data_IF_414169189673
#
_entry.id   IF_414169189673
#
_cell.length_a   1.000
_cell.length_b   1.000
_cell.length_c   1.000
_cell.angle_alpha   90.00
_cell.angle_beta   90.00
_cell.angle_gamma   90.00
#
_symmetry.space_group_name_H-M   'P 1'
#
loop_
_entity.id
_entity.type
_entity.pdbx_description
1 polymer ?
#
# COMPACT_ATOMS: atom_id res chain seq x y z
N UNK A 1 19.20 -16.47 -5.39
CA UNK A 1 18.28 -16.83 -6.73
C UNK A 1 18.74 -18.33 -7.28
N UNK A 2 18.28 -18.86 -7.77
CA UNK A 2 19.16 -19.83 -8.91
C UNK A 2 19.48 -19.62 -9.55
N UNK A 3 21.00 -20.08 -10.07
CA UNK A 3 21.93 -19.86 -11.07
C UNK A 3 21.41 -19.79 -12.68
N UNK A 4 20.41 -20.64 -12.42
CA UNK A 4 19.79 -21.12 -13.66
C UNK A 4 18.16 -20.09 -13.92
N UNK A 5 18.33 -19.55 -13.39
CA UNK A 5 16.87 -18.23 -13.59
C UNK A 5 15.48 -18.94 -13.06
N UNK A 6 15.62 -20.89 -12.74
CA UNK A 6 14.39 -21.38 -12.89
C UNK A 6 13.82 -20.75 -11.68
N UNK A 7 13.69 -20.13 -10.61
CA UNK A 7 12.98 -19.31 -9.67
C UNK A 7 12.43 -17.95 -10.36
N UNK A 8 12.66 -17.82 -11.58
CA UNK A 8 11.27 -16.97 -11.99
C UNK A 8 10.27 -17.07 -12.82
N UNK A 9 10.11 -18.63 -13.37
CA UNK A 9 9.02 -19.75 -13.98
C UNK A 9 8.23 -19.89 -12.78
N UNK A 10 9.08 -20.48 -11.43
CA UNK A 10 8.43 -21.03 -10.94
C UNK A 10 7.56 -19.55 -9.90
N UNK A 11 7.89 -18.74 -9.84
CA UNK A 11 7.51 -17.83 -9.35
C UNK A 11 6.06 -17.26 -10.06
N UNK A 12 6.23 -16.81 -11.71
CA UNK A 12 5.30 -16.79 -12.62
C UNK A 12 4.11 -18.03 -12.59
N UNK A 13 4.55 -19.43 -12.31
CA UNK A 13 3.48 -20.55 -12.55
C UNK A 13 3.06 -19.98 -11.03
N UNK A 14 3.72 -19.77 -9.68
CA UNK A 14 2.81 -19.23 -8.48
C UNK A 14 1.77 -18.55 -8.74
N UNK A 15 2.12 -17.15 -9.59
CA UNK A 15 1.41 -16.00 -9.89
C UNK A 15 -0.02 -16.28 -10.44
N UNK A 16 0.36 -16.97 -11.45
CA UNK A 16 -0.92 -17.59 -12.48
C UNK A 16 -1.93 -18.41 -11.82
N UNK A 17 -1.86 -19.19 -11.09
CA UNK A 17 -2.46 -20.05 -10.46
C UNK A 17 -3.47 -19.34 -9.04
N UNK A 18 -2.36 -18.27 -8.44
CA UNK A 18 -2.92 -17.60 -7.22
C UNK A 18 -3.86 -15.79 -7.88
N UNK A 19 -3.47 -15.18 -8.40
CA UNK A 19 -3.98 -14.12 -8.62
C UNK A 19 -5.38 -13.98 -9.04
N UNK A 20 -5.91 -14.93 -10.65
CA UNK A 20 -6.76 -14.99 -10.34
C UNK A 20 -8.32 -15.98 -9.77
N UNK A 21 -7.72 -16.67 -9.01
CA UNK A 21 -8.64 -16.95 -7.79
C UNK A 21 -8.81 -15.76 -6.80
N UNK A 22 -7.58 -14.76 -6.34
CA UNK A 22 -7.74 -13.78 -5.70
C UNK A 22 -8.64 -12.45 -6.20
N UNK A 23 -8.57 -12.43 -7.22
CA UNK A 23 -9.26 -11.51 -7.81
C UNK A 23 -10.84 -11.84 -8.45
N UNK A 24 -11.27 -13.57 -8.60
CA UNK A 24 -12.31 -13.76 -8.02
C UNK A 24 -12.71 -13.08 -7.16
N UNK A 25 -12.16 -13.83 -5.43
CA UNK A 25 -13.35 -13.40 -4.01
C UNK A 25 -13.85 -11.84 -4.78
N UNK A 26 -12.58 -11.25 -5.09
CA UNK A 26 -12.93 -9.70 -4.98
C UNK A 26 -14.33 -9.36 -6.10
N UNK A 27 -14.63 -9.99 -6.77
CA UNK A 27 -15.34 -9.90 -8.20
C UNK A 27 -16.71 -9.90 -7.10
N UNK A 28 -17.00 -11.43 -6.71
CA UNK A 28 -17.74 -12.07 -5.46
C UNK A 28 -18.33 -10.98 -4.49
N UNK A 29 -17.02 -10.13 -3.71
CA UNK A 29 -17.22 -8.86 -3.13
C UNK A 29 -18.06 -7.94 -3.46
N UNK A 30 -17.53 -7.07 -4.99
CA UNK A 30 -18.61 -6.28 -5.47
C UNK A 30 -20.24 -6.78 -5.59
N UNK A 31 -20.26 -8.01 -6.70
CA UNK A 31 -21.66 -8.40 -6.53
C UNK A 31 -22.55 -8.92 -4.88
N UNK A 32 -21.78 -8.79 -4.02
CA UNK A 32 -22.34 -8.51 -2.44
C UNK A 32 -22.94 -7.33 -1.80
N UNK A 33 -22.32 -6.13 -2.75
CA UNK A 33 -22.47 -4.88 -2.09
C UNK A 33 -23.71 -4.75 -2.23
N UNK A 34 -24.76 -3.64 -1.60
CA UNK A 34 -26.09 -3.14 -1.67
C UNK A 34 -26.46 -2.75 -2.65
N UNK A 35 -27.31 -2.90 -3.63
CA UNK A 35 -27.70 -2.72 -5.59
C UNK A 35 -27.31 -1.08 -4.97
N UNK A 36 -27.97 -0.16 -4.23
CA UNK A 36 -27.74 1.16 -4.67
C UNK A 36 -26.38 1.49 -4.58
N UNK A 37 -25.56 0.77 -3.55
CA UNK A 37 -23.72 0.91 -3.89
C UNK A 37 -22.92 0.56 -5.22
N UNK A 38 -23.23 -0.56 -5.57
CA UNK A 38 -23.15 -1.05 -6.64
C UNK A 38 -23.29 -0.74 -8.26
N UNK A 39 -24.42 0.16 -7.63
CA UNK A 39 -24.82 0.80 -9.20
C UNK A 39 -23.98 2.56 -9.41
N UNK A 40 -23.25 2.39 -8.62
CA UNK A 40 -22.57 3.68 -8.17
C UNK A 40 -21.94 4.01 -9.53
N UNK A 41 -21.82 4.28 -10.31
CA UNK A 41 -20.77 4.80 -11.75
C UNK A 41 -19.08 4.53 -11.59
N UNK A 42 -18.65 4.80 -10.25
CA UNK A 42 -17.14 4.42 -9.91
C UNK A 42 -17.14 3.32 -9.39
N UNK A 43 -17.98 2.89 -8.85
CA UNK A 43 -17.75 1.38 -7.98
C UNK A 43 -18.18 0.15 -9.37
N UNK A 44 -19.22 0.49 -9.82
CA UNK A 44 -19.06 0.00 -10.97
C UNK A 44 -17.66 -0.20 -12.19
N UNK A 45 -17.02 1.03 -12.68
CA UNK A 45 -15.98 0.81 -13.11
C UNK A 45 -15.11 0.23 -12.38
N UNK A 46 -14.70 -0.01 -11.43
CA UNK A 46 -13.58 -0.79 -10.52
C UNK A 46 -14.33 -2.23 -10.28
N UNK A 47 -15.35 -2.45 -10.11
CA UNK A 47 -16.08 -3.89 -10.86
C UNK A 47 -15.16 -4.21 -11.91
N UNK A 48 -15.72 -3.57 -12.91
CA UNK A 48 -15.65 -3.98 -14.43
C UNK A 48 -14.06 -4.18 -14.29
N UNK A 49 -13.13 -3.22 -14.41
CA UNK A 49 -12.22 -3.39 -13.86
C UNK A 49 -11.55 -4.67 -13.62
N UNK A 50 -12.08 -4.94 -12.25
CA UNK A 50 -11.52 -6.31 -11.83
C UNK A 50 -11.99 -7.39 -12.75
N UNK A 51 -13.20 -7.07 -13.38
CA UNK A 51 -13.78 -8.79 -14.09
C UNK A 51 -12.86 -8.64 -15.49
N UNK A 52 -12.44 -7.19 -15.79
CA UNK A 52 -11.65 -7.71 -17.43
C UNK A 52 -10.39 -8.17 -17.19
N UNK A 53 -9.81 -7.87 -15.81
CA UNK A 53 -8.31 -8.73 -15.49
C UNK A 53 -8.68 -9.88 -14.86
N UNK A 54 -9.61 -9.99 -14.39
CA UNK A 54 -10.07 -11.91 -14.30
C UNK A 54 -10.20 -12.54 -15.59
N UNK A 55 -10.01 -12.28 -16.59
CA UNK A 55 -10.54 -12.83 -18.29
C UNK A 55 -8.99 -12.70 -18.43
N UNK A 56 -8.31 -11.83 -18.79
CA UNK A 56 -7.33 -11.28 -19.06
C UNK A 56 -6.10 -12.35 -18.14
N UNK A 57 -6.46 -12.39 -17.03
CA UNK A 57 -5.50 -13.38 -16.31
C UNK A 57 -5.57 -14.75 -16.63
N UNK A 58 -7.25 -15.35 -16.88
CA UNK A 58 -7.20 -16.90 -17.10
C UNK A 58 -7.05 -17.26 -18.61
N UNK A 59 -7.69 -15.99 -19.35
CA UNK A 59 -6.76 -16.41 -20.69
C UNK A 59 -5.48 -16.84 -21.28
N UNK A 60 -4.27 -16.20 -20.53
CA UNK A 60 -3.14 -16.51 -20.34
C UNK A 60 -2.77 -17.86 -20.24
N UNK A 61 -1.67 -18.51 -21.73
CA UNK A 61 -1.46 -19.96 -21.31
C UNK A 61 -0.75 -20.68 -20.83
N UNK A 62 -0.39 -21.89 -19.74
CA UNK A 62 0.48 -21.91 -18.96
C UNK A 62 1.82 -21.67 -19.18
N UNK A 63 2.35 -20.73 -17.88
CA UNK A 63 4.04 -20.46 -18.22
C UNK A 63 5.02 -21.55 -17.98
N UNK A 64 5.74 -22.02 -19.13
CA UNK A 64 6.29 -23.45 -19.31
C UNK A 64 7.94 -22.79 -19.69
N UNK A 65 7.85 -21.43 -20.24
CA UNK A 65 9.74 -21.36 -20.79
C UNK A 65 9.94 -19.75 -20.34
N UNK A 66 10.99 -19.39 -20.50
CA UNK A 66 11.06 -17.96 -19.56
C UNK A 66 10.57 -16.53 -20.81
N UNK A 67 10.27 -17.21 -22.28
CA UNK A 67 9.69 -16.34 -23.48
C UNK A 67 8.03 -15.93 -22.53
N UNK A 68 7.49 -17.07 -22.42
CA UNK A 68 6.06 -17.45 -22.05
C UNK A 68 5.91 -16.19 -20.01
N UNK A 69 7.28 -16.25 -19.46
CA UNK A 69 7.25 -15.67 -18.11
C UNK A 69 7.44 -14.19 -18.43
N UNK A 70 8.07 -13.80 -19.46
CA UNK A 70 8.43 -12.88 -19.85
C UNK A 70 7.05 -11.82 -20.07
N UNK A 71 6.00 -12.24 -20.73
CA UNK A 71 5.06 -11.94 -21.65
C UNK A 71 4.24 -12.01 -20.22
N UNK A 72 4.29 -13.10 -19.44
CA UNK A 72 2.87 -12.97 -18.04
C UNK A 72 3.89 -11.87 -18.06
N UNK A 73 5.05 -11.40 -17.17
CA UNK A 73 5.60 -10.40 -16.09
C UNK A 73 5.04 -9.25 -17.04
N UNK A 74 5.25 -8.79 -18.43
CA UNK A 74 4.26 -7.77 -18.92
C UNK A 74 2.68 -7.37 -18.73
N UNK A 75 2.19 -8.23 -18.41
CA UNK A 75 0.84 -8.47 -18.14
C UNK A 75 0.48 -8.52 -16.53
N UNK A 76 1.31 -8.59 -16.02
CA UNK A 76 1.62 -8.75 -14.47
C UNK A 76 1.25 -7.04 -14.46
N UNK A 77 2.47 -6.67 -15.08
CA UNK A 77 3.03 -4.98 -15.01
C UNK A 77 2.07 -4.09 -15.40
N UNK A 78 1.37 -4.58 -16.17
CA UNK A 78 -0.10 -3.50 -17.05
C UNK A 78 -1.12 -3.71 -15.80
N UNK A 79 -1.19 -5.03 -15.23
CA UNK A 79 -2.23 -4.79 -14.62
C UNK A 79 -2.65 -4.48 -12.84
N UNK A 80 -1.17 -4.19 -12.59
CA UNK A 80 -0.66 -3.33 -11.32
C UNK A 80 -0.76 -1.56 -11.46
N UNK A 81 -0.72 -1.33 -13.29
CA UNK A 81 -0.56 -0.12 -13.40
C UNK A 81 -2.10 0.35 -13.56
N UNK A 82 -3.01 -0.99 -14.46
CA UNK A 82 -4.23 0.17 -14.54
C UNK A 82 -4.77 -0.04 -12.99
N UNK A 83 -4.56 -0.50 -12.15
CA UNK A 83 -5.21 -0.70 -10.75
C UNK A 83 -4.72 0.49 -10.05
N UNK A 84 -3.86 0.99 -10.29
CA UNK A 84 -3.41 2.00 -9.33
C UNK A 84 -4.52 3.01 -8.18
N UNK A 85 -5.31 3.44 -9.01
CA UNK A 85 -6.36 4.48 -8.89
C UNK A 85 -7.06 3.94 -7.89
N UNK A 86 -7.45 2.35 -7.70
CA UNK A 86 -8.80 1.33 -7.29
C UNK A 86 -9.12 2.54 -5.75
N UNK A 87 -7.76 2.67 -5.04
CA UNK A 87 -8.38 2.86 -3.49
C UNK A 87 -8.89 4.30 -4.02
N UNK A 88 -8.72 5.31 -3.96
CA UNK A 88 -9.10 6.71 -4.63
C UNK A 88 -10.34 6.37 -5.52
N UNK A 89 -10.43 5.71 -5.79
CA UNK A 89 -11.92 5.55 -6.54
C UNK A 89 -13.23 4.93 -5.99
N UNK A 90 -12.66 3.71 -5.21
CA UNK A 90 -13.91 3.11 -4.04
C UNK A 90 -14.13 4.31 -3.22
N UNK A 91 -12.92 5.25 -2.40
CA UNK A 91 -13.46 6.29 -1.87
C UNK A 91 -14.23 6.93 -2.08
N UNK A 92 -14.12 7.75 -3.24
CA UNK A 92 -15.31 8.32 -4.20
C UNK A 92 -16.40 7.58 -4.30
N UNK A 93 -16.51 6.82 -5.14
CA UNK A 93 -17.94 6.06 -5.26
C UNK A 93 -18.55 6.10 -3.65
N UNK A 94 -17.57 5.60 -2.44
CA UNK A 94 -18.31 5.37 -1.32
C UNK A 94 -18.77 6.32 -0.61
N UNK A 95 -17.84 7.67 -0.91
CA UNK A 95 -18.54 9.10 0.12
C UNK A 95 -19.78 9.16 -1.11
N UNK A 96 -20.09 9.24 -2.28
CA UNK A 96 -21.09 9.46 -2.89
C UNK A 96 -22.02 8.56 -2.14
N UNK A 97 -22.26 7.60 -2.31
CA UNK A 97 -22.98 6.69 -1.81
C UNK A 97 -23.46 6.62 -0.31
N UNK A 98 -22.30 7.83 0.42
CA UNK A 98 -22.45 7.14 1.62
C UNK A 98 -24.37 7.76 2.38
N UNK A 99 -25.09 8.45 2.15
CA UNK A 99 -26.16 8.77 2.66
C UNK A 99 -26.93 7.67 2.69
N UNK A 100 -26.73 6.27 1.78
CA UNK A 100 -27.56 5.31 1.38
C UNK A 100 -27.52 4.05 1.64
N UNK A 101 -26.15 4.24 1.99
CA UNK A 101 -25.41 3.12 3.15
C UNK A 101 -26.10 2.63 4.88
N UNK A 102 -26.90 2.12 4.53
CA UNK A 102 -27.55 1.62 6.27
C UNK A 102 -27.06 0.53 7.27
N UNK A 103 -25.99 0.01 6.60
CA UNK A 103 -25.05 -0.95 7.31
C UNK A 103 -23.49 -0.54 6.94
N UNK A 104 -23.08 0.03 7.85
CA UNK A 104 -21.63 0.78 7.64
C UNK A 104 -20.86 -0.43 7.83
N UNK A 105 -21.27 -1.46 8.86
CA UNK A 105 -20.10 -2.99 9.05
C UNK A 105 -19.77 -3.17 7.69
N UNK A 106 -21.37 -3.53 6.64
CA UNK A 106 -21.13 -4.12 5.66
C UNK A 106 -19.91 -3.69 4.79
N UNK A 107 -20.23 -2.08 4.22
CA UNK A 107 -19.06 -1.53 3.97
C UNK A 107 -17.29 -1.47 4.57
N UNK A 108 -17.44 -1.25 5.78
CA UNK A 108 -16.02 -1.56 6.72
C UNK A 108 -15.62 -2.68 5.76
N UNK A 109 -16.52 -4.11 5.89
CA UNK A 109 -15.81 -5.60 5.96
C UNK A 109 -15.78 -5.60 4.68
N UNK A 110 -16.15 -5.39 3.42
CA UNK A 110 -15.81 -4.84 2.13
C UNK A 110 -14.21 -4.62 1.90
N UNK A 111 -14.28 -2.95 2.46
CA UNK A 111 -13.24 -2.17 2.19
C UNK A 111 -12.36 -2.67 3.23
N UNK A 112 -12.20 -3.56 4.34
CA UNK A 112 -11.06 -3.98 4.70
C UNK A 112 -10.52 -4.85 3.55
N UNK A 113 -11.37 -6.40 3.28
CA UNK A 113 -11.23 -7.58 2.84
C UNK A 113 -10.83 -6.88 1.40
N UNK A 114 -11.25 -5.75 0.72
CA UNK A 114 -10.53 -5.71 -0.53
C UNK A 114 -9.34 -4.68 -0.09
N UNK A 115 -9.26 -3.90 0.22
CA UNK A 115 -7.98 -3.41 0.28
C UNK A 115 -6.89 -4.36 0.88
N UNK A 116 -6.80 -5.08 1.71
CA UNK A 116 -5.86 -5.87 2.28
C UNK A 116 -5.41 -6.96 1.44
N UNK A 117 -6.66 -7.90 0.88
CA UNK A 117 -6.32 -8.17 -0.41
C UNK A 117 -6.03 -8.04 -1.80
N UNK A 118 -6.09 -6.42 -1.94
CA UNK A 118 -5.41 -5.79 -3.07
C UNK A 118 -3.82 -5.70 -2.94
N UNK A 119 -3.49 -5.55 -1.53
CA UNK A 119 -2.13 -5.17 -0.80
C UNK A 119 -1.73 -6.43 -1.07
N UNK A 120 -2.47 -7.47 -0.92
CA UNK A 120 -1.33 -8.81 -0.87
C UNK A 120 -1.01 -9.31 -2.27
N UNK A 121 -2.09 -9.11 -3.41
CA UNK A 121 -1.61 -9.45 -4.82
C UNK A 121 -0.85 -8.10 -5.48
N UNK A 122 -0.94 -6.91 -4.92
CA UNK A 122 0.30 -5.94 -5.46
C UNK A 122 1.39 -7.04 -4.83
N UNK A 123 1.79 -7.13 -3.32
CA UNK A 123 3.22 -7.75 -2.76
C UNK A 123 3.12 -8.61 -4.10
N UNK A 124 2.49 -9.88 -4.37
CA UNK A 124 3.20 -10.92 -5.33
C UNK A 124 3.58 -10.72 -6.21
N UNK A 125 2.73 -9.72 -7.26
CA UNK A 125 3.04 -9.13 -7.89
C UNK A 125 4.41 -8.38 -8.02
N UNK A 126 4.42 -7.32 -7.57
CA UNK A 126 5.84 -6.90 -7.75
C UNK A 126 6.63 -7.39 -7.14
N UNK A 127 6.84 -8.57 -6.21
CA UNK A 127 7.58 -9.46 -5.99
C UNK A 127 8.33 -10.32 -7.13
N UNK A 128 7.48 -10.26 -8.29
CA UNK A 128 7.92 -10.95 -9.29
C UNK A 128 8.31 -10.43 -9.96
N UNK A 129 8.16 -9.19 -10.48
CA UNK A 129 8.76 -8.55 -11.10
C UNK A 129 9.67 -7.69 -10.63
N UNK A 130 10.01 -7.77 -9.62
CA UNK A 130 11.45 -7.63 -9.33
C UNK A 130 12.74 -8.39 -8.77
N UNK A 131 12.24 -9.47 -9.09
CA UNK A 131 12.92 -10.59 -9.01
C UNK A 131 13.99 -10.76 -10.45
N UNK A 132 13.17 -10.26 -11.33
CA UNK A 132 13.95 -9.92 -12.87
C UNK A 132 15.34 -8.84 -12.81
N UNK A 133 14.69 -7.92 -11.26
CA UNK A 133 16.00 -7.05 -11.77
C UNK A 133 17.34 -7.75 -10.69
N UNK A 134 18.28 -7.51 -11.04
CA UNK A 134 19.32 -7.42 -9.77
C UNK A 134 19.07 -6.33 -9.32
N UNK A 135 19.01 -6.38 -7.82
CA UNK A 135 19.13 -5.03 -6.99
C UNK A 135 19.94 -5.53 -5.92
N UNK A 136 21.29 -5.12 -5.35
CA UNK A 136 21.90 -5.48 -4.13
C UNK A 136 21.15 -5.18 -2.93
N UNK A 137 21.30 -6.43 -1.56
CA UNK A 137 20.94 -6.08 -0.44
C UNK A 137 19.24 -6.56 -0.77
N UNK A 138 18.75 -7.08 -2.17
CA UNK A 138 17.23 -7.29 -2.41
C UNK A 138 17.13 -8.51 -3.10
N UNK A 139 15.79 -9.14 -2.86
CA UNK A 139 15.56 -10.56 -2.94
C UNK A 139 13.80 -10.26 -3.28
N UNK A 140 13.83 -9.48 -4.74
CA UNK A 140 13.01 -8.80 -4.85
C UNK A 140 11.97 -7.68 -4.21
N UNK A 141 10.66 -8.06 -3.42
CA UNK A 141 10.85 -6.44 -3.09
C UNK A 141 11.26 -7.06 -1.28
N UNK A 142 12.09 -7.68 -0.91
CA UNK A 142 12.36 -7.92 0.44
C UNK A 142 13.94 -7.28 0.27
N UNK A 143 13.80 -6.19 1.27
CA UNK A 143 15.07 -5.96 1.45
C UNK A 143 15.48 -6.84 2.75
N UNK A 144 16.87 -7.00 2.85
CA UNK A 144 17.70 -8.36 3.33
C UNK A 144 18.49 -7.23 4.32
N UNK A 145 18.65 -5.73 4.59
CA UNK A 145 18.71 -4.97 5.77
C UNK A 145 18.44 -3.86 5.87
N UNK A 146 16.87 -4.00 5.66
CA UNK A 146 16.03 -2.62 5.97
C UNK A 146 16.16 -1.75 7.50
N UNK A 147 16.66 -0.59 6.66
CA UNK A 147 16.81 0.18 8.20
C UNK A 147 15.77 1.26 8.10
N UNK A 148 14.51 1.10 9.47
CA UNK A 148 13.29 1.33 9.30
C UNK A 148 13.51 3.12 9.31
N UNK A 149 14.69 3.69 10.07
CA UNK A 149 15.08 5.00 10.33
C UNK A 149 14.86 5.39 8.94
N UNK A 150 15.49 4.89 7.83
CA UNK A 150 15.65 5.70 6.09
C UNK A 150 14.28 5.85 5.76
N UNK A 151 13.29 4.52 5.98
CA UNK A 151 12.21 4.68 5.37
C UNK A 151 11.10 6.08 6.43
N UNK A 152 11.64 6.32 7.51
CA UNK A 152 10.71 7.05 8.16
C UNK A 152 11.41 8.10 7.71
N UNK A 153 12.72 8.56 7.45
CA UNK A 153 13.18 9.98 7.88
C UNK A 153 12.67 10.16 6.27
N UNK A 154 12.57 9.63 4.84
CA UNK A 154 12.37 9.98 3.69
C UNK A 154 10.63 10.26 3.92
N UNK A 155 9.56 9.26 4.16
CA UNK A 155 8.27 9.44 4.51
C UNK A 155 8.00 11.11 5.33
N UNK A 156 9.27 11.52 6.11
CA UNK A 156 8.63 12.76 7.21
C UNK A 156 8.82 13.95 6.41
N UNK A 157 10.44 13.65 5.45
CA UNK A 157 10.42 14.94 4.55
C UNK A 157 9.67 15.33 3.80
N UNK A 158 8.78 13.88 2.89
CA UNK A 158 7.63 14.19 1.97
C UNK A 158 6.71 15.33 2.55
N UNK A 159 6.46 14.57 4.13
CA UNK A 159 5.24 14.82 4.96
C UNK A 159 5.30 16.37 5.37
N UNK A 160 7.24 16.75 5.40
CA UNK A 160 7.22 18.63 5.83
C UNK A 160 6.73 19.16 4.44
N UNK A 161 6.99 18.76 3.36
CA UNK A 161 6.76 19.64 2.23
C UNK A 161 5.63 19.69 2.06
N UNK A 162 4.83 18.67 2.11
CA UNK A 162 3.04 18.79 1.93
C UNK A 162 2.69 19.45 2.88
N UNK A 163 3.05 19.72 4.25
CA UNK A 163 2.88 20.97 5.25
C UNK A 163 3.41 22.03 5.12
N UNK A 164 4.19 22.33 4.32
CA UNK A 164 4.70 23.81 4.18
C UNK A 164 4.23 23.79 3.17
N UNK A 165 3.77 23.15 2.04
CA UNK A 165 2.77 24.20 1.08
C UNK A 165 1.55 24.43 1.21
N UNK A 166 1.08 23.71 2.14
CA UNK A 166 -0.88 23.77 2.83
C UNK A 166 -0.78 24.78 3.90
N UNK A 167 0.39 25.22 4.82
CA UNK A 167 0.25 25.92 5.73
C UNK A 167 1.76 26.66 6.34
N UNK A 168 2.35 26.91 4.99
CA UNK A 168 3.37 27.92 5.61
C UNK A 168 4.32 27.34 6.25
N UNK A 169 4.23 26.11 7.65
CA UNK A 169 4.82 25.72 8.34
C UNK A 169 4.72 24.66 8.81
N UNK A 170 5.75 23.68 9.18
CA UNK A 170 5.69 21.85 9.47
C UNK A 170 6.42 21.93 11.03
N UNK A 171 6.19 21.00 11.92
CA UNK A 171 6.86 21.14 13.05
C UNK A 171 8.01 19.84 12.73
N UNK A 172 9.31 20.11 13.97
CA UNK A 172 10.19 18.96 13.55
C UNK A 172 10.06 17.83 13.97
N UNK A 173 10.64 17.22 13.30
CA UNK A 173 10.86 15.68 13.61
C UNK A 173 11.92 15.52 14.64
N UNK A 174 11.42 14.53 15.57
CA UNK A 174 13.00 13.98 16.83
C UNK A 174 12.94 12.48 16.47
N UNK A 175 13.85 11.91 16.32
CA UNK A 175 13.97 10.25 16.45
C UNK A 175 14.68 9.67 17.71
N UNK A 176 14.21 8.71 18.20
CA UNK A 176 14.85 8.32 19.17
C UNK A 176 14.31 6.28 19.48
N UNK A 177 15.18 5.80 20.54
CA UNK A 177 14.83 4.21 20.82
C UNK A 177 16.29 3.62 19.71
N UNK A 178 16.12 2.59 18.82
CA UNK A 178 16.58 1.68 18.00
C UNK A 178 17.19 1.85 16.85
N UNK A 179 17.91 3.35 16.76
CA UNK A 179 17.77 3.97 15.81
C UNK A 179 18.85 3.49 14.37
N UNK A 180 19.45 2.56 14.59
CA UNK A 180 20.92 1.98 14.10
C UNK A 180 19.93 0.03 13.66
N UNK A 181 18.77 0.00 14.25
CA UNK A 181 18.35 -1.53 14.24
C UNK A 181 18.16 -1.37 12.25
N UNK A 182 18.68 -2.73 11.79
CA UNK A 182 18.68 -2.88 10.58
C UNK A 182 18.09 -4.63 10.57
N UNK A 183 17.13 -5.60 9.62
CA UNK A 183 15.98 -6.20 9.58
C UNK A 183 16.09 -6.56 8.71
N UNK A 184 15.79 -7.96 8.29
CA UNK A 184 15.27 -8.43 6.28
C UNK A 184 13.28 -7.76 6.58
N UNK A 185 12.80 -7.37 5.92
CA UNK A 185 11.48 -6.75 5.84
C UNK A 185 11.34 -6.70 4.46
N UNK A 186 9.87 -6.37 4.64
CA UNK A 186 9.27 -5.81 3.18
C UNK A 186 8.83 -4.29 3.53
N UNK A 187 9.54 -3.60 2.66
CA UNK A 187 9.55 -2.06 3.22
C UNK A 187 7.72 -1.55 2.59
N UNK A 188 7.27 -2.35 1.33
CA UNK A 188 5.83 -1.56 0.59
C UNK A 188 4.80 -1.40 1.69
N UNK A 189 4.30 -1.96 3.14
CA UNK A 189 3.75 -1.73 3.91
C UNK A 189 3.84 -0.41 4.60
N UNK A 190 5.16 -0.07 4.71
CA UNK A 190 5.43 1.43 5.58
C UNK A 190 5.33 2.34 4.63
N UNK A 191 5.49 2.25 3.51
CA UNK A 191 5.61 3.18 2.19
C UNK A 191 3.78 3.54 1.86
N UNK A 192 3.01 2.99 2.85
CA UNK A 192 1.77 3.27 3.14
C UNK A 192 1.14 3.73 4.43
N UNK A 193 1.72 3.22 5.25
CA UNK A 193 1.15 3.34 6.63
C UNK A 193 1.48 4.89 7.11
N UNK A 194 3.23 4.70 6.91
CA UNK A 194 4.16 5.85 7.54
C UNK A 194 3.73 7.25 7.14
N UNK A 195 3.23 7.67 5.63
CA UNK A 195 2.97 8.86 5.24
C UNK A 195 1.28 9.26 5.72
N UNK A 196 0.99 8.16 6.22
CA UNK A 196 -0.86 8.65 6.19
C UNK A 196 -0.37 8.90 7.85
N UNK A 197 0.23 8.04 8.94
CA UNK A 197 0.10 8.47 10.53
C UNK A 197 1.12 9.98 10.36
N UNK A 198 1.80 9.99 9.83
CA UNK A 198 2.74 11.59 9.57
C UNK A 198 1.52 12.30 9.32
N UNK A 199 1.04 12.33 8.28
CA UNK A 199 0.37 13.68 7.97
C UNK A 199 -0.59 14.18 9.48
N UNK A 200 -1.21 12.85 9.64
CA UNK A 200 -2.16 13.72 10.53
C UNK A 200 -1.50 13.56 11.89
N UNK A 201 -0.32 13.45 12.23
CA UNK A 201 0.28 13.86 13.86
C UNK A 201 0.53 15.07 12.97
N UNK A 202 1.18 15.41 11.56
CA UNK A 202 1.41 17.16 11.31
C UNK A 202 0.40 17.99 11.47
N UNK A 203 -1.05 17.81 10.82
CA UNK A 203 -1.55 17.96 10.30
C UNK A 203 -2.47 18.62 12.18
N UNK A 204 -2.62 17.73 12.87
CA UNK A 204 -3.13 18.37 14.02
C UNK A 204 -2.07 18.64 14.67
N UNK A 205 -1.08 18.99 14.76
CA UNK A 205 -0.28 19.74 15.40
C UNK A 205 -0.23 20.86 14.85
N UNK A 206 -0.02 21.34 13.85
CA UNK A 206 -0.17 22.60 12.92
C UNK A 206 -1.55 23.51 13.56
N UNK A 207 -2.45 22.71 13.03
CA UNK A 207 -3.63 23.58 13.52
C UNK A 207 -4.54 23.89 14.93
N UNK A 208 -3.57 22.89 15.84
CA UNK A 208 -3.70 23.75 16.85
C UNK A 208 -2.39 24.40 17.81
N UNK A 209 -1.90 25.13 16.45
CA UNK A 209 -0.55 25.82 16.98
C UNK A 209 -0.64 26.75 15.64
N UNK A 210 -1.62 27.37 15.19
CA UNK A 210 -1.68 28.39 13.81
C UNK A 210 -1.35 29.62 13.72
N UNK A 211 -1.47 29.78 15.27
CA UNK A 211 -1.08 31.28 16.08
C UNK A 211 0.48 31.20 16.25
N UNK A 212 1.30 30.11 16.16
CA UNK A 212 2.60 30.38 16.37
C UNK A 212 3.43 30.01 15.28
N UNK A 213 4.51 30.65 15.67
CA UNK A 213 5.48 30.85 14.56
C UNK A 213 5.83 29.10 14.64
N UNK A 214 6.65 28.62 13.21
CA UNK A 214 7.54 27.31 12.96
C UNK A 214 7.98 27.28 14.49
N UNK A 215 9.31 27.94 14.60
CA UNK A 215 10.10 27.71 15.87
C UNK A 215 10.04 27.49 16.97
N UNK A 216 8.34 27.41 17.46
CA UNK A 216 7.85 26.97 18.49
C UNK A 216 6.75 26.35 18.16
N UNK A 217 6.55 25.46 17.38
CA UNK A 217 5.79 24.37 17.10
C UNK A 217 6.56 22.89 17.67
N UNK A 218 5.90 22.20 18.60
CA UNK A 218 6.08 21.06 19.28
C UNK A 218 6.88 20.01 18.19
N UNK A 219 7.77 19.17 18.31
CA UNK A 219 7.89 18.12 17.68
C UNK A 219 6.97 16.75 17.85
N UNK A 220 7.09 16.06 16.11
CA UNK A 220 6.41 14.96 16.16
C UNK A 220 7.74 14.31 16.63
N UNK A 221 7.57 13.37 17.63
CA UNK A 221 8.05 12.39 18.39
C UNK A 221 8.07 11.00 17.93
N UNK A 222 9.48 10.11 17.46
CA UNK A 222 9.05 8.67 16.67
C UNK A 222 10.23 8.08 16.89
N UNK A 223 9.47 6.74 17.78
CA UNK A 223 10.08 6.18 18.96
C UNK A 223 10.49 4.62 18.25
N UNK A 224 11.63 4.14 17.67
CA UNK A 224 11.41 2.99 16.88
C UNK A 224 12.24 2.02 17.80
N UNK A 225 11.18 0.84 18.29
CA UNK A 225 11.26 -0.52 19.44
C UNK A 225 11.73 -1.52 18.29
N UNK A 226 12.68 -2.23 18.66
CA UNK A 226 13.27 -3.46 17.67
C UNK A 226 13.48 -4.59 18.67
N UNK A 227 12.40 -5.52 18.66
CA UNK A 227 13.14 -7.01 19.08
C UNK A 227 13.17 -8.14 18.51
N UNK A 228 13.27 -9.55 19.10
CA UNK A 228 13.20 -10.62 18.12
C UNK A 228 11.96 -11.06 17.39
N UNK A 229 10.69 -10.32 18.18
CA UNK A 229 9.06 -11.21 17.64
C UNK A 229 8.51 -9.97 16.53
N UNK A 230 8.74 -8.58 16.93
CA UNK A 230 8.66 -7.67 16.35
C UNK A 230 8.98 -6.32 16.58
N UNK A 231 8.50 -5.26 15.35
CA UNK A 231 9.04 -4.13 15.67
C UNK A 231 8.37 -3.03 15.81
N UNK A 232 8.13 -1.87 16.50
CA UNK A 232 7.19 -0.94 16.69
C UNK A 232 7.90 0.78 16.08
N UNK A 233 6.97 1.39 15.38
CA UNK A 233 7.34 2.34 15.48
C UNK A 233 6.34 3.50 16.12
N UNK A 234 6.44 3.96 17.07
CA UNK A 234 5.28 4.83 17.47
C UNK A 234 5.72 6.40 17.54
N UNK A 235 4.73 7.13 16.75
CA UNK A 235 4.31 8.77 16.43
C UNK A 235 3.73 8.79 17.45
N UNK A 236 4.59 10.17 18.01
CA UNK A 236 3.38 10.87 19.17
C UNK A 236 4.07 12.67 18.73
N UNK A 237 2.71 13.10 18.85
CA UNK A 237 2.20 14.44 18.33
C UNK A 237 1.88 15.41 19.99
N UNK A 238 1.73 16.60 19.60
CA UNK A 238 1.31 17.61 20.61
C UNK A 238 0.01 17.88 19.86
N UNK A 239 -0.86 17.86 19.10
CA UNK A 239 -1.88 18.27 18.53
C UNK A 239 -3.24 18.05 19.08
N UNK A 240 -3.01 17.80 20.52
CA UNK A 240 -4.48 18.03 21.27
C UNK A 240 -5.32 17.03 21.69
N UNK A 241 -4.98 16.03 20.75
CA UNK A 241 -5.73 14.25 20.96
C UNK A 241 -6.86 14.27 20.18
N UNK A 242 -7.63 13.21 20.19
CA UNK A 242 -8.78 12.97 19.79
C UNK A 242 -9.62 12.67 20.70
#
# INVERSE_FOLDING_TARGET
KSPDGSHLLRSAQYLHKELPVRIAHRIAGFRNLPFIVGCNPTILAVHELYTQTFYLLTEIPPVTDFDSESRYSETVQQVLDDHKDVVTQLAAGFKECRKHIKQDELVKTFLDRTLTSRLGMRMLAEHHIALRKDRPHHVGIIDTAMRPKDVIEKWADFVRQVSVHKYGKAPPFKYNGHLNCSFPYIQMPLDYIIPELLKNAVRATVENHMDSPESSLPPVTITIANNDIDFIIRISDRGGGI
#
